data_IF_788116544683
#
_entry.id   IF_788116544683
#
_cell.length_a   1.000
_cell.length_b   1.000
_cell.length_c   1.000
_cell.angle_alpha   90.00
_cell.angle_beta   90.00
_cell.angle_gamma   90.00
#
_symmetry.space_group_name_H-M   'P 1'
#
loop_
_entity.id
_entity.type
_entity.pdbx_description
1 polymer ?
#
# COMPACT_ATOMS: atom_id res chain seq x y z
N UNK A 1 10.65 -1.22 -77.40
CA UNK A 1 10.58 -1.90 -76.14
C UNK A 1 9.95 -0.76 -75.09
N UNK A 2 8.98 -0.93 -74.55
CA UNK A 2 8.24 0.28 -73.48
C UNK A 2 8.80 -0.37 -72.16
N UNK A 3 9.67 0.39 -71.15
CA UNK A 3 9.59 0.25 -69.79
C UNK A 3 8.42 0.76 -68.96
N UNK A 4 7.81 0.08 -68.34
CA UNK A 4 6.76 0.44 -67.34
C UNK A 4 7.28 0.71 -66.00
N UNK A 5 7.19 1.88 -65.30
CA UNK A 5 7.68 2.03 -64.26
C UNK A 5 6.45 2.01 -63.43
N UNK A 6 6.85 0.66 -62.10
CA UNK A 6 5.73 0.91 -61.18
C UNK A 6 6.04 1.68 -60.18
N UNK A 7 5.19 2.70 -59.83
CA UNK A 7 5.62 3.68 -58.22
C UNK A 7 5.56 3.13 -57.26
N UNK A 8 6.32 2.51 -56.64
CA UNK A 8 6.01 1.86 -55.33
C UNK A 8 5.57 3.04 -54.40
N UNK A 9 4.35 3.52 -53.68
CA UNK A 9 4.21 4.57 -52.02
C UNK A 9 4.58 3.49 -51.24
N UNK A 10 5.57 3.97 -50.52
CA UNK A 10 5.61 3.53 -48.85
C UNK A 10 5.42 4.32 -47.87
N UNK A 11 3.79 3.87 -47.68
CA UNK A 11 3.11 4.64 -46.68
C UNK A 11 4.17 4.74 -44.98
N UNK A 12 4.72 5.68 -44.72
CA UNK A 12 5.74 5.29 -43.16
C UNK A 12 4.44 5.57 -42.33
N UNK A 13 4.45 4.75 -41.16
CA UNK A 13 3.65 4.84 -40.47
C UNK A 13 4.41 5.43 -39.50
N UNK A 14 3.59 6.81 -38.87
CA UNK A 14 4.50 7.53 -37.54
C UNK A 14 3.65 6.85 -36.59
N UNK A 15 3.86 6.12 -35.45
CA UNK A 15 3.83 5.76 -34.12
C UNK A 15 4.04 6.91 -33.80
N UNK A 16 2.43 7.32 -33.01
CA UNK A 16 2.25 8.41 -32.28
C UNK A 16 3.33 8.05 -30.84
N UNK A 17 3.94 8.36 -30.36
CA UNK A 17 4.21 8.13 -28.72
C UNK A 17 3.27 9.39 -28.02
N UNK A 18 2.01 8.90 -27.63
CA UNK A 18 1.45 9.95 -26.58
C UNK A 18 2.23 9.73 -25.10
N UNK A 19 2.81 10.92 -25.07
CA UNK A 19 3.57 11.27 -23.70
C UNK A 19 2.12 12.10 -22.32
N UNK A 20 1.84 10.78 -21.50
CA UNK A 20 1.17 11.07 -20.78
C UNK A 20 1.58 11.98 -19.86
N UNK A 21 0.89 12.94 -19.55
CA UNK A 21 1.03 14.17 -18.92
C UNK A 21 1.21 13.89 -16.91
N UNK A 22 2.05 14.19 -16.75
CA UNK A 22 1.89 13.61 -15.17
C UNK A 22 0.63 13.93 -14.40
N UNK A 23 -0.09 13.03 -13.31
CA UNK A 23 -1.20 13.92 -12.66
C UNK A 23 -0.82 15.02 -12.23
N UNK A 24 -1.14 16.11 -12.11
CA UNK A 24 -0.67 17.20 -10.97
C UNK A 24 -1.96 17.08 -10.01
N UNK A 25 -1.28 17.03 -8.42
CA UNK A 25 -2.42 16.65 -7.26
C UNK A 25 -2.27 18.08 -6.87
N UNK A 26 -2.85 19.33 -6.62
CA UNK A 26 -2.48 20.46 -6.01
C UNK A 26 -2.39 19.97 -4.76
N UNK A 27 -2.30 19.47 -3.88
CA UNK A 27 -2.23 18.19 -2.80
C UNK A 27 -1.41 17.13 -2.76
N UNK A 28 -0.45 16.84 -2.98
CA UNK A 28 0.31 15.43 -2.67
C UNK A 28 -0.15 14.45 -1.69
N UNK A 29 -0.42 14.93 -0.52
CA UNK A 29 -1.35 14.34 0.28
C UNK A 29 -2.54 14.16 0.27
N UNK A 30 -3.19 14.31 -0.74
CA UNK A 30 -4.62 14.21 -0.92
C UNK A 30 -4.53 13.09 -2.51
N UNK A 31 -3.01 12.70 -3.34
CA UNK A 31 -3.19 11.98 -3.95
C UNK A 31 -3.33 10.43 -3.49
N UNK A 32 -4.50 9.70 -4.02
CA UNK A 32 -4.25 8.10 -3.77
C UNK A 32 -4.52 7.12 -5.35
N UNK A 33 -3.44 6.02 -5.51
CA UNK A 33 -3.25 5.71 -6.34
C UNK A 33 -3.80 4.20 -5.87
N UNK A 34 -4.74 3.71 -6.66
CA UNK A 34 -5.08 2.04 -6.86
C UNK A 34 -4.18 1.62 -8.22
N UNK A 35 -3.41 0.47 -7.49
CA UNK A 35 -3.39 -0.20 -8.63
C UNK A 35 -3.49 -1.62 -7.96
N UNK A 36 -4.28 -2.33 -8.70
CA UNK A 36 -4.62 -3.83 -8.61
C UNK A 36 -5.07 -4.58 -9.65
N UNK A 37 -4.55 -5.85 -9.68
CA UNK A 37 -4.46 -7.09 -10.36
C UNK A 37 -6.57 -7.90 -10.15
N UNK A 38 -6.61 -7.94 -11.26
CA UNK A 38 -8.06 -8.78 -11.41
C UNK A 38 -6.96 -10.61 -11.53
N UNK A 39 -8.25 -11.43 -11.49
CA UNK A 39 -7.85 -12.90 -11.55
C UNK A 39 -7.29 -13.60 -13.07
N UNK A 40 -7.37 -12.45 -13.91
CA UNK A 40 -6.75 -12.91 -15.28
C UNK A 40 -5.14 -12.10 -15.25
N UNK A 41 -5.14 -11.25 -14.03
CA UNK A 41 -3.64 -11.01 -14.63
C UNK A 41 -3.89 -9.73 -15.01
N UNK A 42 -4.94 -9.07 -15.20
CA UNK A 42 -5.11 -8.03 -15.72
C UNK A 42 -4.95 -6.50 -14.93
N UNK A 43 -3.89 -5.32 -14.72
CA UNK A 43 -3.95 -4.42 -14.22
C UNK A 43 -5.33 -3.47 -14.39
N UNK A 44 -5.65 -2.97 -13.05
CA UNK A 44 -6.69 -2.21 -13.23
C UNK A 44 -6.67 -0.75 -11.88
N UNK A 45 -7.17 0.36 -11.96
CA UNK A 45 -7.29 1.12 -11.36
C UNK A 45 -6.47 2.71 -11.46
N UNK A 46 -6.18 3.66 -10.76
CA UNK A 46 -5.25 4.91 -11.50
C UNK A 46 -5.30 6.00 -9.94
N UNK A 47 -4.84 6.89 -10.52
CA UNK A 47 -4.60 7.87 -9.62
C UNK A 47 -6.06 9.09 -9.46
N UNK A 48 -6.51 9.54 -8.37
CA UNK A 48 -7.27 10.85 -7.86
C UNK A 48 -6.80 11.33 -7.01
N UNK A 49 -7.36 12.35 -6.68
CA UNK A 49 -7.10 13.54 -5.37
C UNK A 49 -9.03 13.17 -5.06
N UNK A 50 -8.72 12.55 -3.84
CA UNK A 50 -9.81 12.22 -2.56
C UNK A 50 -10.28 13.42 -1.79
N UNK A 51 -9.39 14.74 -2.08
CA UNK A 51 -9.98 15.50 -1.40
C UNK A 51 -10.73 16.61 -1.80
N UNK A 52 -10.73 15.93 -3.34
CA UNK A 52 -11.51 16.78 -4.30
C UNK A 52 -13.04 15.77 -4.33
N UNK A 53 -12.51 14.40 -5.03
CA UNK A 53 -13.19 13.18 -4.75
C UNK A 53 -13.38 12.34 -3.85
N UNK A 54 -13.99 12.55 -3.00
CA UNK A 54 -13.65 11.03 -2.02
C UNK A 54 -14.09 10.04 -1.90
N UNK A 55 -15.00 9.72 -3.16
CA UNK A 55 -15.52 8.57 -3.70
C UNK A 55 -14.77 8.21 -5.35
N UNK A 56 -14.35 7.27 -5.41
CA UNK A 56 -13.75 6.75 -7.19
C UNK A 56 -14.33 5.77 -7.08
N UNK A 57 -14.50 5.50 -8.60
CA UNK A 57 -15.23 4.07 -9.14
C UNK A 57 -14.14 3.68 -10.33
N UNK A 58 -13.51 2.57 -10.32
CA UNK A 58 -12.67 1.77 -11.07
C UNK A 58 -13.38 0.58 -11.92
N UNK A 59 -13.32 0.50 -12.69
CA UNK A 59 -14.12 -0.40 -14.24
C UNK A 59 -12.79 -1.78 -13.90
N UNK A 60 -13.52 -3.06 -13.76
CA UNK A 60 -12.49 -3.83 -13.41
C UNK A 60 -12.76 -4.62 -15.03
N UNK A 61 -11.36 -5.00 -15.36
CA UNK A 61 -11.44 -5.50 -16.88
C UNK A 61 -12.32 -7.08 -16.68
N UNK A 62 -13.07 -7.08 -17.85
CA UNK A 62 -13.31 -8.67 -18.27
C UNK A 62 -12.53 -9.69 -17.95
N UNK A 63 -12.77 -10.70 -17.10
CA UNK A 63 -12.17 -11.54 -16.83
C UNK A 63 -12.79 -13.00 -16.95
N UNK A 64 -12.96 -14.20 -17.77
CA UNK A 64 -13.30 -15.43 -17.43
C UNK A 64 -14.80 -15.50 -17.68
N UNK A 65 -15.72 -14.60 -18.36
CA UNK A 65 -16.67 -13.89 -19.06
C UNK A 65 -18.12 -13.23 -18.12
N UNK A 66 -16.97 -12.68 -16.77
CA UNK A 66 -17.40 -11.42 -15.78
C UNK A 66 -17.38 -10.35 -15.93
N UNK A 67 -18.01 -9.59 -16.50
CA UNK A 67 -17.79 -8.45 -17.19
C UNK A 67 -19.09 -7.23 -16.05
N UNK A 68 -18.58 -6.44 -16.25
CA UNK A 68 -19.54 -4.85 -15.55
C UNK A 68 -18.92 -5.02 -14.13
N UNK A 69 -18.24 -5.69 -13.68
CA UNK A 69 -17.70 -5.48 -12.10
C UNK A 69 -17.08 -4.22 -11.64
N UNK A 70 -17.12 -3.49 -10.68
CA UNK A 70 -16.19 -2.12 -10.47
C UNK A 70 -16.10 -2.33 -8.99
N UNK A 71 -14.89 -1.86 -8.47
CA UNK A 71 -14.63 -1.49 -7.36
C UNK A 71 -15.29 0.43 -7.19
N UNK A 72 -15.11 0.18 -5.88
CA UNK A 72 -15.25 1.92 -5.44
C UNK A 72 -14.07 1.72 -3.99
N UNK A 73 -13.25 3.12 -4.26
CA UNK A 73 -12.48 3.95 -3.18
C UNK A 73 -12.74 4.44 -2.72
N UNK A 74 -13.17 4.61 -1.36
CA UNK A 74 -13.75 5.96 -0.37
C UNK A 74 -12.58 6.08 0.23
N UNK A 75 -11.86 7.22 0.16
CA UNK A 75 -10.88 7.46 1.06
C UNK A 75 -11.43 9.61 1.87
N UNK A 76 -10.77 9.50 3.29
CA UNK A 76 -11.16 10.68 4.18
C UNK A 76 -9.98 10.74 4.66
N UNK A 77 -9.58 12.55 5.19
CA UNK A 77 -8.91 12.49 5.82
C UNK A 77 -9.22 13.45 6.98
N UNK A 78 -8.84 13.07 8.52
CA UNK A 78 -9.22 13.18 9.99
C UNK A 78 -9.18 14.91 10.03
N UNK A 79 -9.29 15.55 11.07
CA UNK A 79 -8.72 16.43 11.92
C UNK A 79 -7.40 16.84 11.54
N UNK A 80 -6.85 15.65 12.21
CA UNK A 80 -5.45 15.62 12.15
C UNK A 80 -4.52 15.01 10.92
N UNK A 81 -5.62 15.44 9.67
CA UNK A 81 -4.46 14.98 8.54
C UNK A 81 -4.31 13.83 8.25
N UNK A 82 -4.87 12.60 9.21
CA UNK A 82 -4.90 11.11 9.07
C UNK A 82 -5.67 10.94 7.89
N UNK A 83 -5.21 9.85 6.63
CA UNK A 83 -5.85 9.55 5.98
C UNK A 83 -6.48 7.71 6.20
N UNK A 84 -7.83 8.00 5.91
CA UNK A 84 -8.97 6.79 5.99
C UNK A 84 -9.87 6.17 5.52
N UNK A 85 -10.36 5.26 4.75
CA UNK A 85 -10.87 4.64 3.85
C UNK A 85 -10.20 3.57 3.34
N UNK A 86 -10.64 2.97 2.20
CA UNK A 86 -10.67 1.69 1.53
C UNK A 86 -11.59 1.83 0.35
N UNK A 87 -10.76 0.41 -0.36
CA UNK A 87 -11.72 -0.06 -1.74
C UNK A 87 -12.32 -1.17 -1.63
N UNK A 88 -13.61 -1.34 -1.78
CA UNK A 88 -14.13 -2.76 -1.68
C UNK A 88 -15.49 -2.78 -3.30
N UNK A 89 -15.58 -3.76 -3.39
CA UNK A 89 -16.28 -3.98 -4.24
C UNK A 89 -17.76 -3.37 -4.60
N UNK A 90 -18.39 -2.68 -6.05
CA UNK A 90 -19.46 -1.95 -5.71
C UNK A 90 -20.74 -2.58 -5.91
N UNK A 91 -20.31 -3.97 -5.69
CA UNK A 91 -22.15 -5.30 -5.37
C UNK A 91 -21.55 -5.36 -4.16
N UNK A 92 -20.55 -5.06 -3.21
CA UNK A 92 -20.53 -5.62 -1.95
C UNK A 92 -21.45 -4.58 -0.89
N UNK A 93 -21.12 -5.01 0.35
CA UNK A 93 -21.62 -3.65 1.40
C UNK A 93 -20.80 -2.98 1.64
N UNK A 94 -21.35 -1.43 1.89
CA UNK A 94 -20.47 -0.58 2.03
C UNK A 94 -19.84 -0.69 3.54
N UNK A 95 -18.42 -0.43 3.40
CA UNK A 95 -17.92 -0.28 4.51
C UNK A 95 -18.39 0.87 5.82
N UNK A 96 -18.71 0.63 6.73
CA UNK A 96 -18.41 1.78 7.66
C UNK A 96 -17.68 2.30 8.42
N UNK A 97 -16.28 2.73 7.59
CA UNK A 97 -15.20 3.47 7.97
C UNK A 97 -15.42 4.63 9.08
N UNK A 98 -14.73 4.21 10.49
CA UNK A 98 -14.31 4.83 11.46
C UNK A 98 -12.96 6.01 11.57
N UNK A 99 -13.35 7.25 11.55
CA UNK A 99 -12.65 8.37 11.32
C UNK A 99 -11.46 7.69 12.39
N UNK A 100 -10.15 7.74 12.63
CA UNK A 100 -9.47 7.25 13.51
C UNK A 100 -9.02 8.40 14.67
N UNK A 101 -8.76 8.58 16.12
CA UNK A 101 -8.70 8.99 17.00
C UNK A 101 -7.18 9.73 16.82
N UNK A 102 -7.31 11.11 17.16
CA UNK A 102 -6.37 12.12 16.88
C UNK A 102 -5.30 11.60 18.07
N UNK A 103 -4.02 11.75 17.61
CA UNK A 103 -2.70 11.70 18.64
C UNK A 103 -3.33 13.18 19.83
N UNK A 104 -2.89 12.26 20.87
CA UNK A 104 -3.11 13.09 22.14
C UNK A 104 -2.04 14.93 22.03
N UNK A 105 -1.99 15.05 21.41
CA UNK A 105 -0.86 16.53 21.05
C UNK A 105 -0.65 17.13 20.03
N UNK A 106 -1.83 17.18 18.81
CA UNK A 106 -2.16 17.77 17.52
C UNK A 106 -0.93 17.65 16.48
N UNK A 107 0.42 17.14 16.58
CA UNK A 107 0.92 16.40 16.01
C UNK A 107 0.26 15.84 14.78
N UNK A 108 0.35 16.39 13.96
CA UNK A 108 0.11 15.53 12.27
C UNK A 108 1.40 14.41 12.72
N UNK A 109 1.03 13.59 13.10
CA UNK A 109 2.46 12.24 12.95
C UNK A 109 2.33 12.33 11.42
N UNK A 110 3.09 12.57 11.09
CA UNK A 110 3.83 12.72 9.84
C UNK A 110 4.31 10.88 10.31
N UNK A 111 4.17 9.62 9.83
CA UNK A 111 4.64 8.44 10.31
C UNK A 111 5.99 8.64 10.13
N UNK A 112 7.11 8.63 11.00
CA UNK A 112 8.54 8.36 10.60
C UNK A 112 8.49 6.97 9.47
N UNK A 113 8.55 7.42 8.11
CA UNK A 113 8.48 6.10 7.03
C UNK A 113 9.50 5.04 7.99
N UNK A 114 10.49 5.16 8.83
CA UNK A 114 11.51 4.45 9.43
C UNK A 114 10.62 3.45 10.39
N UNK A 115 9.68 3.62 11.05
CA UNK A 115 8.77 3.42 11.95
C UNK A 115 7.89 2.65 11.55
N UNK A 116 7.42 2.54 10.18
CA UNK A 116 6.55 2.04 9.55
C UNK A 116 6.54 0.60 9.07
N UNK A 117 5.68 -0.46 9.66
CA UNK A 117 5.99 -1.79 9.66
C UNK A 117 4.44 -2.23 8.72
N UNK A 118 4.91 -3.30 7.90
CA UNK A 118 3.88 -3.88 7.19
C UNK A 118 4.07 -5.25 7.35
N UNK A 119 2.96 -5.72 7.85
CA UNK A 119 3.38 -7.32 7.64
C UNK A 119 2.17 -7.95 7.30
N UNK A 120 2.50 -9.01 6.30
CA UNK A 120 1.94 -9.71 5.09
C UNK A 120 2.25 -11.08 5.24
N UNK A 121 0.88 -11.85 6.45
CA UNK A 121 1.10 -13.16 6.64
C UNK A 121 0.42 -13.93 5.60
N UNK A 122 0.34 -15.23 5.98
CA UNK A 122 -0.34 -16.47 4.79
C UNK A 122 -1.07 -17.36 5.78
N UNK A 123 -2.49 -17.47 6.27
CA UNK A 123 -2.65 -18.70 6.89
C UNK A 123 -2.38 -20.23 6.14
N UNK A 124 -2.41 -21.26 6.88
CA UNK A 124 -2.86 -22.37 6.07
C UNK A 124 -3.42 -22.82 5.07
N UNK A 125 -4.61 -22.05 5.02
CA UNK A 125 -5.50 -21.82 3.80
C UNK A 125 -5.32 -21.21 3.09
N UNK A 126 -3.96 -20.45 2.81
CA UNK A 126 -4.04 -19.51 1.73
C UNK A 126 -4.14 -17.97 1.62
N UNK A 127 -5.05 -17.83 3.06
CA UNK A 127 -5.87 -16.11 3.49
C UNK A 127 -4.71 -15.46 3.67
N UNK A 128 -4.14 -14.45 3.16
CA UNK A 128 -3.45 -13.15 3.68
C UNK A 128 -4.32 -12.45 4.81
N UNK A 129 -3.27 -12.10 5.85
CA UNK A 129 -3.67 -11.40 6.77
C UNK A 129 -2.79 -10.49 7.17
N UNK A 130 -2.71 -9.26 7.84
CA UNK A 130 -1.88 -8.56 8.78
C UNK A 130 -2.35 -7.13 8.33
N UNK A 131 -1.37 -6.41 8.26
CA UNK A 131 -1.58 -5.00 8.07
C UNK A 131 -0.49 -3.85 8.49
N UNK A 132 -0.46 -2.83 8.04
CA UNK A 132 0.63 -2.01 8.35
C UNK A 132 0.43 -1.21 10.08
N UNK A 133 1.13 -0.97 10.65
CA UNK A 133 1.02 0.09 11.59
C UNK A 133 2.47 0.77 11.93
N UNK A 134 2.43 1.86 12.72
CA UNK A 134 3.73 2.18 13.63
C UNK A 134 4.16 1.84 14.71
N UNK A 135 5.23 1.37 14.62
CA UNK A 135 5.96 0.55 15.75
C UNK A 135 6.61 1.53 16.77
N UNK A 136 6.75 2.65 16.45
CA UNK A 136 7.47 3.60 16.97
C UNK A 136 6.61 4.17 17.94
N UNK A 137 4.99 4.01 18.00
CA UNK A 137 3.76 4.29 18.87
C UNK A 137 3.12 3.41 19.39
N UNK A 138 3.23 2.18 18.04
CA UNK A 138 2.50 0.87 19.05
C UNK A 138 3.76 -0.44 18.78
N UNK A 139 4.89 -0.47 19.84
CA UNK A 139 5.57 -1.45 19.61
C UNK A 139 4.97 -2.93 19.52
N UNK A 140 3.83 -3.33 19.53
CA UNK A 140 3.49 -4.65 19.83
C UNK A 140 2.11 -4.52 19.15
N UNK A 141 1.85 -5.34 18.18
CA UNK A 141 0.37 -5.45 17.57
C UNK A 141 -0.05 -6.67 17.20
N UNK A 142 -1.73 -6.76 17.29
CA UNK A 142 -2.05 -8.14 17.02
C UNK A 142 -2.81 -7.76 15.99
N UNK A 143 -2.83 -9.58 15.25
CA UNK A 143 -3.10 -9.53 14.20
C UNK A 143 -4.04 -10.67 14.13
N UNK A 144 -5.73 -10.85 13.99
CA UNK A 144 -6.62 -11.81 13.94
C UNK A 144 -6.02 -12.77 12.32
N UNK A 145 -5.64 -13.80 12.61
CA UNK A 145 -5.44 -14.92 11.81
C UNK A 145 -7.40 -15.52 11.17
N UNK A 146 -7.52 -15.14 10.04
CA UNK A 146 -8.74 -15.72 9.48
C UNK A 146 -8.85 -16.97 9.77
N UNK A 147 -10.11 -17.68 9.81
CA UNK A 147 -10.52 -18.60 9.97
C UNK A 147 -10.08 -19.64 8.85
N UNK A 148 -9.44 -21.12 9.41
CA UNK A 148 -9.52 -21.93 7.99
C UNK A 148 -9.55 -23.47 9.01
N UNK A 149 -10.59 -24.05 8.15
CA UNK A 149 -10.53 -25.55 8.38
C UNK A 149 -11.69 -25.59 9.70
N UNK A 150 -12.17 -24.59 10.32
CA UNK A 150 -13.10 -24.48 11.14
C UNK A 150 -12.24 -24.20 12.44
N UNK A 151 -11.22 -23.75 12.34
CA UNK A 151 -10.23 -23.13 13.69
C UNK A 151 -10.18 -21.32 13.04
N UNK A 152 -11.08 -20.89 14.57
CA UNK A 152 -11.36 -19.49 14.31
C UNK A 152 -9.86 -19.13 15.49
N UNK A 153 -10.23 -17.81 16.24
CA UNK A 153 -10.33 -16.59 17.22
C UNK A 153 -8.39 -17.14 17.70
N UNK A 154 -7.46 -17.52 16.67
CA UNK A 154 -6.02 -17.49 16.73
C UNK A 154 -5.47 -16.25 16.32
N UNK A 155 -4.80 -15.35 16.72
CA UNK A 155 -3.81 -14.27 16.79
C UNK A 155 -2.63 -14.59 16.48
N UNK A 156 -1.44 -13.46 16.04
CA UNK A 156 -0.40 -13.62 15.36
C UNK A 156 -0.13 -12.20 16.33
N UNK A 157 0.89 -12.03 17.30
CA UNK A 157 1.44 -10.75 17.88
C UNK A 157 2.58 -10.18 17.17
N UNK A 158 3.13 -9.55 16.58
CA UNK A 158 3.89 -8.73 16.18
C UNK A 158 4.60 -7.37 17.35
N UNK A 159 5.92 -7.65 17.46
CA UNK A 159 7.19 -6.69 18.16
C UNK A 159 7.97 -6.21 17.47
N UNK A 160 8.07 -4.57 17.11
CA UNK A 160 9.14 -4.60 16.50
C UNK A 160 9.94 -3.26 17.12
N UNK A 161 11.13 -2.83 17.19
CA UNK A 161 11.72 -1.93 18.21
C UNK A 161 13.12 -1.27 16.81
N UNK A 162 13.07 -0.23 17.42
CA UNK A 162 14.25 0.38 16.66
C UNK A 162 14.93 1.12 17.75
N UNK A 163 16.77 0.78 17.60
CA UNK A 163 17.59 1.14 18.11
C UNK A 163 17.95 2.39 18.11
N UNK A 164 19.20 3.11 18.86
CA UNK A 164 19.84 4.22 18.81
C UNK A 164 20.48 4.48 17.57
N UNK A 165 20.84 3.57 16.23
CA UNK A 165 21.15 3.52 15.23
C UNK A 165 20.33 3.41 14.05
N UNK A 166 18.73 3.49 14.29
CA UNK A 166 17.77 3.58 13.30
C UNK A 166 17.65 2.07 12.72
N UNK A 167 18.46 1.05 13.66
CA UNK A 167 18.24 -0.38 12.98
C UNK A 167 17.03 -1.28 14.06
N UNK A 168 15.86 -1.40 12.78
CA UNK A 168 14.66 -2.09 13.25
C UNK A 168 15.48 -3.40 13.32
N UNK A 169 14.66 -4.11 14.52
CA UNK A 169 14.66 -5.46 15.05
C UNK A 169 13.47 -5.70 15.65
N UNK A 170 13.10 -7.50 15.33
CA UNK A 170 11.46 -7.91 15.71
C UNK A 170 11.15 -8.75 15.03
N UNK A 171 10.08 -8.65 14.93
CA UNK A 171 9.20 -9.97 14.62
C UNK A 171 8.01 -10.56 14.94
N UNK A 172 6.73 -11.20 14.06
CA UNK A 172 6.27 -12.03 14.55
C UNK A 172 5.70 -13.17 14.98
N UNK A 173 5.30 -13.56 15.77
CA UNK A 173 4.86 -15.46 16.55
C UNK A 173 3.24 -15.42 17.31
N UNK A 174 2.93 -16.54 17.12
CA UNK A 174 1.83 -16.95 17.55
C UNK A 174 1.31 -16.74 19.22
N UNK A 175 0.41 -15.69 19.12
CA UNK A 175 -0.09 -15.79 20.84
C UNK A 175 0.23 -16.61 21.78
N UNK A 176 -0.05 -17.58 21.35
CA UNK A 176 0.14 -18.90 22.59
C UNK A 176 1.51 -20.07 22.48
N UNK A 177 2.43 -18.93 21.38
CA UNK A 177 3.45 -19.78 20.71
C UNK A 177 4.70 -19.10 21.97
N UNK A 178 6.08 -19.75 22.21
CA UNK A 178 7.03 -18.96 22.72
C UNK A 178 7.53 -17.68 22.13
N UNK A 179 7.81 -16.56 23.43
CA UNK A 179 7.87 -15.04 22.73
C UNK A 179 9.26 -15.13 22.48
N UNK A 180 9.75 -14.86 21.44
CA UNK A 180 11.04 -14.81 20.95
C UNK A 180 12.03 -13.86 21.46
N UNK A 181 13.05 -14.38 21.78
CA UNK A 181 13.92 -13.26 22.39
C UNK A 181 14.95 -12.45 20.90
N UNK A 182 14.56 -11.31 20.47
CA UNK A 182 15.04 -10.50 19.81
C UNK A 182 16.55 -10.30 19.99
N UNK A 183 17.35 -10.33 19.40
CA UNK A 183 18.88 -9.80 19.61
C UNK A 183 18.91 -8.37 18.81
N UNK A 184 19.00 -7.78 19.59
CA UNK A 184 19.29 -5.75 19.36
C UNK A 184 21.05 -5.73 18.55
N UNK A 185 20.90 -5.50 17.19
CA UNK A 185 21.62 -5.32 16.42
C UNK A 185 22.51 -4.28 17.05
N UNK A 186 24.08 -4.62 16.63
CA UNK A 186 24.99 -3.70 16.93
C UNK A 186 25.09 -2.42 15.90
N UNK A 187 25.38 -1.30 16.30
CA UNK A 187 25.43 -0.01 15.40
C UNK A 187 26.88 0.02 14.97
N UNK A 188 27.07 0.46 13.75
CA UNK A 188 27.95 0.31 12.62
C UNK A 188 28.74 1.49 14.04
N UNK A 189 30.51 0.72 14.00
CA UNK A 189 31.28 2.35 14.56
C UNK A 189 31.55 2.86 13.99
N UNK A 190 30.81 4.36 14.44
CA UNK A 190 31.13 5.61 13.80
C UNK A 190 32.22 5.91 12.99
N UNK A 191 32.14 5.94 11.74
CA UNK A 191 33.85 6.27 10.80
C UNK A 191 33.71 7.56 11.16
N UNK A 192 34.36 8.02 12.11
CA UNK A 192 34.82 9.46 12.30
C UNK A 192 34.78 10.48 11.79
N UNK A 193 33.60 10.94 11.47
CA UNK A 193 33.59 12.01 10.27
C UNK A 193 34.64 13.05 10.75
N UNK A 194 35.80 13.15 9.71
CA UNK A 194 37.20 14.06 10.33
C UNK A 194 37.02 15.35 10.89
N UNK A 195 37.38 15.37 11.93
CA UNK A 195 37.16 17.13 12.42
C UNK A 195 38.03 18.14 11.55
N UNK A 196 36.95 18.75 11.30
CA UNK A 196 37.73 20.29 10.87
C UNK A 196 38.59 20.86 11.74
N UNK A 197 39.73 20.75 11.48
CA UNK A 197 40.21 21.96 11.99
C UNK A 197 40.25 23.41 11.59
N UNK A 198 40.33 24.29 12.55
CA UNK A 198 39.95 25.47 12.26
C UNK A 198 41.44 26.74 11.38
#
# INVERSE_FOLDING_TARGET
MLFSTANILVASATVAVSFANPLQFADSSCAICVDDVNDCQQMYGGCYDFCAEPRKEFDIPECKGVSGKKQVCEYFKNECGERYGGCYPAEGPVPGWAAPACPPNGQTVQPDESCRICVDQMNDCQQMYGGCYDFCAEPRKEFEIPECKGVSGKKTVCEYFKNDCDKVYGGCYPEEGPIPGWAEPTCPAEEAKPAVSE
#
